data_IF_622782225702
#
_entry.id   IF_622782225702
#
_cell.length_a   1.000
_cell.length_b   1.000
_cell.length_c   1.000
_cell.angle_alpha   90.00
_cell.angle_beta   90.00
_cell.angle_gamma   90.00
#
_symmetry.space_group_name_H-M   'P 1'
#
loop_
_entity.id
_entity.type
_entity.pdbx_description
1 polymer ?
#
# COMPACT_ATOMS: atom_id res chain seq x y z
N UNK A 1 0.74 12.60 13.82
CA UNK A 1 1.41 13.47 13.48
C UNK A 1 2.43 13.08 12.39
N UNK A 2 2.26 12.89 10.83
CA UNK A 2 2.62 12.93 9.81
C UNK A 2 3.82 13.49 9.41
N UNK A 3 4.89 12.51 10.29
CA UNK A 3 6.52 12.72 9.79
C UNK A 3 6.84 12.87 8.67
N UNK A 4 7.79 13.76 7.96
CA UNK A 4 7.83 14.16 6.77
C UNK A 4 8.25 12.86 6.01
N UNK A 5 7.95 11.54 6.60
CA UNK A 5 8.81 10.29 5.88
C UNK A 5 7.66 10.03 5.20
N UNK A 6 6.17 9.93 5.29
CA UNK A 6 4.73 9.49 4.97
C UNK A 6 4.06 10.34 4.31
N UNK A 7 3.12 10.23 3.60
CA UNK A 7 2.54 10.48 2.69
C UNK A 7 0.96 11.14 3.47
N UNK A 8 0.97 12.29 3.11
CA UNK A 8 -0.57 12.30 3.97
C UNK A 8 -1.80 12.13 3.16
N UNK A 9 -2.88 12.00 3.98
CA UNK A 9 -3.96 11.08 2.84
C UNK A 9 -4.43 12.15 2.18
N UNK A 10 -4.62 13.56 1.79
CA UNK A 10 -5.02 14.35 0.52
C UNK A 10 -3.76 14.02 -0.27
N UNK A 11 -2.38 14.04 -0.14
CA UNK A 11 -1.24 13.93 -1.39
C UNK A 11 -1.47 12.59 -1.33
N UNK A 12 -2.02 11.87 -1.03
CA UNK A 12 -2.11 10.11 -1.22
C UNK A 12 -3.29 9.96 -2.63
N UNK A 13 -4.62 10.67 -2.07
CA UNK A 13 -5.27 11.22 -3.24
C UNK A 13 -5.04 11.61 -4.34
N UNK A 14 -4.29 13.23 -4.24
CA UNK A 14 -3.99 13.79 -5.65
C UNK A 14 -2.87 12.77 -6.53
N UNK A 15 -2.04 11.82 -5.88
CA UNK A 15 -1.79 10.65 -6.33
C UNK A 15 -2.31 9.86 -6.99
N UNK A 16 -3.29 9.29 -6.78
CA UNK A 16 -4.70 8.64 -6.88
C UNK A 16 -5.20 9.09 -8.49
N UNK A 17 -5.23 10.48 -7.70
CA UNK A 17 -6.49 11.10 -9.50
C UNK A 17 -5.47 11.44 -10.82
N UNK A 18 -4.17 11.49 -10.30
CA UNK A 18 -3.19 12.01 -11.42
C UNK A 18 -2.78 10.41 -11.96
N UNK A 19 -2.77 9.44 -11.37
CA UNK A 19 -2.52 8.08 -11.89
C UNK A 19 -3.46 7.88 -12.66
N UNK A 20 -5.10 7.84 -12.38
CA UNK A 20 -6.05 7.41 -13.32
C UNK A 20 -5.86 5.98 -13.46
N UNK A 21 -5.70 5.38 -12.20
CA UNK A 21 -5.58 3.69 -11.42
C UNK A 21 -7.25 3.26 -11.61
N UNK A 22 -7.77 2.29 -11.63
CA UNK A 22 -9.06 1.84 -12.10
C UNK A 22 -9.32 1.42 -10.79
N UNK A 23 -8.11 1.54 -9.97
CA UNK A 23 -8.30 1.29 -8.38
C UNK A 23 -6.86 1.56 -7.61
N UNK A 24 -6.67 2.19 -6.63
CA UNK A 24 -5.72 2.93 -5.85
C UNK A 24 -5.81 1.72 -4.25
N UNK A 25 -4.61 1.69 -3.85
CA UNK A 25 -4.59 1.13 -2.58
C UNK A 25 -4.10 1.99 -1.92
N UNK A 26 -4.10 1.85 -0.52
CA UNK A 26 -3.44 2.78 0.39
C UNK A 26 -2.76 1.75 1.77
N UNK A 27 -1.69 1.64 1.91
CA UNK A 27 -1.21 0.88 3.05
C UNK A 27 -0.13 0.81 3.88
N UNK A 28 0.73 0.11 4.80
CA UNK A 28 1.06 0.67 5.53
C UNK A 28 0.72 1.94 6.77
N UNK A 29 -0.67 1.73 7.36
CA UNK A 29 -1.55 1.99 7.65
C UNK A 29 -1.70 1.58 9.04
N UNK A 30 -1.91 2.45 10.10
CA UNK A 30 -2.78 1.91 11.45
C UNK A 30 -4.57 1.80 10.96
N UNK A 31 -4.50 0.41 11.04
CA UNK A 31 -6.11 0.34 10.26
C UNK A 31 -7.13 0.26 11.27
N UNK A 32 -7.91 1.24 12.09
CA UNK A 32 -8.59 1.08 13.23
C UNK A 32 -9.75 1.56 12.98
N UNK A 33 -11.07 2.02 13.87
CA UNK A 33 -12.12 3.02 13.71
C UNK A 33 -12.00 4.10 13.98
N UNK A 34 -11.02 4.66 14.82
CA UNK A 34 -10.86 6.23 14.64
C UNK A 34 -9.87 6.88 13.24
N UNK A 35 -9.09 5.77 13.06
CA UNK A 35 -8.21 6.33 11.70
C UNK A 35 -8.52 6.58 10.33
N UNK A 36 -9.74 5.08 10.23
CA UNK A 36 -9.81 5.02 8.76
C UNK A 36 -11.26 5.72 7.99
N UNK A 37 -11.65 6.40 9.50
CA UNK A 37 -12.56 8.08 8.71
C UNK A 37 -11.80 8.90 8.70
N UNK A 38 -11.11 9.48 8.96
CA UNK A 38 -10.56 10.94 8.79
C UNK A 38 -9.50 10.35 7.57
N UNK A 39 -8.82 8.93 7.24
CA UNK A 39 -7.76 9.12 5.96
C UNK A 39 -8.29 9.27 5.17
N UNK A 40 -9.72 8.43 5.08
CA UNK A 40 -10.71 8.44 3.65
C UNK A 40 -11.44 9.82 3.64
N UNK A 41 -11.77 10.51 4.14
CA UNK A 41 -12.50 11.84 4.27
C UNK A 41 -11.34 12.77 3.71
N UNK A 42 -10.26 12.78 4.20
CA UNK A 42 -9.15 13.35 4.07
C UNK A 42 -8.67 12.93 2.23
N UNK A 43 -8.70 11.77 2.11
CA UNK A 43 -8.26 11.99 0.34
C UNK A 43 -8.93 11.79 -0.01
N UNK A 44 -10.23 11.79 0.22
CA UNK A 44 -11.22 12.09 -0.27
C UNK A 44 -11.56 13.40 -1.07
N UNK A 45 -11.28 14.38 -0.03
CA UNK A 45 -10.55 15.64 -0.91
C UNK A 45 -10.78 16.11 -2.40
N UNK A 46 -9.29 15.02 -2.53
CA UNK A 46 -8.63 14.78 -3.85
C UNK A 46 -9.01 13.63 -4.53
N UNK A 47 -9.94 12.98 -4.12
CA UNK A 47 -10.13 11.59 -5.45
C UNK A 47 -11.00 11.22 -4.88
N UNK A 48 -11.65 10.59 -5.99
CA UNK A 48 -13.52 10.05 -6.36
C UNK A 48 -13.42 8.69 -6.93
N UNK A 49 -12.05 7.95 -7.07
CA UNK A 49 -12.40 6.95 -7.58
C UNK A 49 -11.91 5.90 -6.40
N UNK A 50 -12.69 4.49 -7.48
CA UNK A 50 -12.15 3.47 -6.21
C UNK A 50 -10.70 3.39 -5.21
N UNK A 51 -11.00 3.20 -4.37
CA UNK A 51 -9.74 3.10 -2.64
C UNK A 51 -9.91 1.98 -2.36
N UNK A 52 -8.96 0.94 -1.84
CA UNK A 52 -8.78 0.27 -1.21
C UNK A 52 -7.78 0.74 0.17
N UNK A 53 -8.05 0.53 1.70
CA UNK A 53 -7.50 0.67 2.48
C UNK A 53 -6.51 -1.41 2.47
N UNK A 54 -5.50 -1.85 2.44
CA UNK A 54 -5.10 -2.83 2.19
C UNK A 54 -4.98 -3.45 3.99
N UNK A 55 -4.92 -4.48 3.93
CA UNK A 55 -4.65 -4.73 5.62
C UNK A 55 -3.54 -5.93 5.39
N UNK A 56 -2.90 -6.84 5.76
CA UNK A 56 -2.23 -8.08 5.31
C UNK A 56 -2.57 -8.79 4.94
N UNK A 57 -2.34 -9.31 3.78
CA UNK A 57 -3.00 -10.32 3.03
C UNK A 57 -4.09 -9.59 2.15
N UNK A 58 -4.39 -8.63 2.15
CA UNK A 58 -5.32 -7.83 0.91
C UNK A 58 -4.46 -8.15 -0.33
N UNK A 59 -5.46 -9.28 -0.99
CA UNK A 59 -5.08 -9.74 -2.51
C UNK A 59 -5.77 -8.89 -3.33
N UNK A 60 -5.20 -8.33 -4.35
CA UNK A 60 -5.40 -7.66 -5.73
C UNK A 60 -5.30 -8.82 -7.26
N UNK A 61 -6.58 -9.31 -7.77
CA UNK A 61 -6.82 -9.95 -8.50
C UNK A 61 -7.06 -8.37 -10.19
N UNK A 62 -5.87 -8.69 -10.76
CA UNK A 62 -6.09 -7.56 -11.80
C UNK A 62 -6.06 -8.35 -13.16
N UNK A 63 -7.31 -8.11 -14.10
CA UNK A 63 -7.94 -8.25 -15.19
C UNK A 63 -7.91 -7.02 -16.26
N UNK A 64 -8.13 -7.69 -17.27
CA UNK A 64 -8.26 -6.33 -18.37
C UNK A 64 -9.74 -5.60 -18.38
N UNK A 65 -10.88 -6.69 -17.53
CA UNK A 65 -11.62 -6.06 -17.17
C UNK A 65 -12.29 -5.46 -16.17
N UNK A 66 -11.56 -6.04 -15.07
CA UNK A 66 -11.85 -5.91 -13.27
C UNK A 66 -10.40 -5.79 -12.68
N UNK A 67 -10.92 -5.04 -11.57
CA UNK A 67 -10.03 -5.15 -10.21
C UNK A 67 -10.68 -5.56 -9.25
N UNK A 68 -10.09 -6.93 -8.47
CA UNK A 68 -11.00 -7.38 -7.40
C UNK A 68 -10.02 -7.28 -6.19
N UNK A 69 -10.30 -6.92 -5.24
CA UNK A 69 -9.45 -6.85 -3.80
C UNK A 69 -10.30 -7.68 -3.56
N UNK A 70 -9.63 -8.77 -2.19
CA UNK A 70 -10.02 -9.58 -1.57
C UNK A 70 -9.47 -9.76 -0.52
N UNK A 71 -9.68 -10.29 0.96
CA UNK A 71 -8.62 -10.47 1.75
C UNK A 71 -8.55 -12.18 2.24
N UNK A 72 -7.23 -12.23 1.94
CA UNK A 72 -7.13 -13.92 2.19
C UNK A 72 -7.25 -14.64 3.49
N UNK A 73 -8.00 -15.08 3.52
CA UNK A 73 -7.70 -16.67 4.57
C UNK A 73 -6.68 -17.19 5.21
N UNK A 74 -5.81 -17.20 5.93
CA UNK A 74 -5.20 -18.23 5.96
C UNK A 74 -5.66 -19.22 7.51
N UNK A 75 -5.25 -20.44 6.81
CA UNK A 75 -5.43 -21.71 7.56
C UNK A 75 -3.73 -21.44 8.79
N UNK A 76 -4.38 -20.87 10.57
CA UNK A 76 -3.32 -21.32 11.20
C UNK A 76 -2.64 -22.13 11.39
N UNK A 77 -3.23 -23.31 10.96
CA UNK A 77 -2.10 -24.47 11.10
C UNK A 77 -0.70 -24.71 10.13
N UNK A 78 -1.14 -24.08 9.20
CA UNK A 78 0.19 -23.69 7.74
C UNK A 78 1.41 -23.03 8.42
N UNK A 79 1.26 -22.17 9.33
CA UNK A 79 2.38 -21.46 9.91
C UNK A 79 3.65 -22.78 10.20
N UNK A 80 5.01 -22.10 9.43
CA UNK A 80 6.38 -23.39 9.75
C UNK A 80 6.33 -23.24 11.73
N UNK A 81 6.18 -24.49 11.81
CA UNK A 81 6.50 -25.34 13.29
C UNK A 81 8.06 -24.17 14.07
N UNK A 82 7.26 -23.36 14.80
CA UNK A 82 8.33 -22.42 15.83
C UNK A 82 9.32 -23.18 16.06
N UNK A 83 11.09 -23.05 16.00
CA UNK A 83 11.99 -23.59 15.55
C UNK A 83 12.27 -24.11 14.63
N UNK A 84 11.84 -24.50 13.63
CA UNK A 84 12.03 -25.17 12.22
C UNK A 84 12.41 -24.62 10.99
N UNK A 85 12.52 -23.16 11.60
CA UNK A 85 13.34 -22.21 10.27
C UNK A 85 14.25 -21.52 10.82
N UNK A 86 15.11 -21.66 9.89
CA UNK A 86 16.21 -21.24 9.67
C UNK A 86 16.40 -20.62 8.67
N UNK A 87 15.48 -19.35 8.50
CA UNK A 87 15.50 -18.35 7.83
C UNK A 87 15.86 -16.96 8.34
N UNK A 88 17.66 -17.15 8.29
CA UNK A 88 18.35 -16.36 7.72
C UNK A 88 18.34 -16.10 6.62
N UNK A 89 17.41 -15.04 6.12
CA UNK A 89 17.35 -14.47 4.75
C UNK A 89 19.05 -14.15 4.26
N UNK A 90 18.86 -14.18 2.87
CA UNK A 90 20.29 -14.39 2.55
C UNK A 90 20.68 -12.67 2.81
N UNK A 91 22.09 -12.88 3.22
CA UNK A 91 22.65 -11.49 4.06
C UNK A 91 22.07 -10.02 2.64
N UNK A 92 22.15 -9.20 3.55
CA UNK A 92 21.33 -8.29 2.73
C UNK A 92 22.75 -7.71 2.18
N UNK A 93 22.63 -7.86 0.28
CA UNK A 93 23.63 -7.13 0.05
C UNK A 93 23.41 -5.35 -0.09
N UNK A 94 24.44 -4.64 -0.55
CA UNK A 94 24.63 -3.41 0.06
C UNK A 94 23.58 -2.63 -0.73
N UNK A 95 22.50 -2.00 -0.39
CA UNK A 95 21.58 -1.28 -1.47
C UNK A 95 21.90 -0.73 -2.92
N UNK A 96 21.47 -1.00 -3.68
CA UNK A 96 21.84 -0.93 -5.08
C UNK A 96 21.18 0.27 -5.14
N UNK A 97 22.38 1.44 -6.25
CA UNK A 97 21.53 2.74 -6.34
C UNK A 97 20.32 3.07 -7.06
N UNK A 98 19.70 3.85 -6.19
CA UNK A 98 18.45 4.40 -7.19
C UNK A 98 18.28 4.58 -8.56
N UNK A 99 17.57 3.70 -9.09
CA UNK A 99 17.05 3.81 -10.47
C UNK A 99 17.38 5.20 -11.22
N UNK A 100 17.90 5.78 -12.17
CA UNK A 100 17.69 6.69 -12.65
C UNK A 100 16.14 7.52 -12.61
N UNK A 101 15.73 6.78 -13.32
CA UNK A 101 14.03 7.31 -13.60
C UNK A 101 13.69 8.02 -12.28
N UNK A 102 13.80 7.71 -10.82
CA UNK A 102 13.39 7.62 -9.51
C UNK A 102 13.84 8.96 -9.52
N UNK A 103 14.82 9.69 -9.71
CA UNK A 103 15.26 11.13 -9.91
C UNK A 103 14.47 12.00 -10.78
N UNK A 104 13.51 11.20 -11.73
CA UNK A 104 12.60 12.18 -12.64
C UNK A 104 11.71 12.03 -13.04
N UNK A 105 10.83 10.83 -12.06
CA UNK A 105 9.74 10.65 -11.79
C UNK A 105 8.86 11.37 -10.86
N UNK A 106 9.48 12.99 -10.65
CA UNK A 106 9.35 13.69 -9.23
C UNK A 106 7.54 14.46 -9.63
N UNK A 107 6.59 14.18 -8.86
CA UNK A 107 5.25 14.85 -8.97
C UNK A 107 5.72 16.08 -8.46
N UNK A 108 6.11 17.10 -9.48
CA UNK A 108 5.87 18.80 -9.41
C UNK A 108 4.42 19.24 -8.96
N UNK A 109 3.85 19.99 -8.48
CA UNK A 109 2.94 20.65 -8.60
C UNK A 109 2.78 21.31 -9.01
#
# INVERSE_FOLDING_TARGET
>A
IVNGAHTSPAMAGMVFERAGARMSAMWHLVVDHETVGPVFSEMRTRHDGPVVISQDLTVFNVTKESVVARQAIIDPFRWPVVGASNTQGPPMSAPLPPPQWWSTALITD
#
